data_IF_223718902943
#
_entry.id   IF_223718902943
#
_cell.length_a   1.000
_cell.length_b   1.000
_cell.length_c   1.000
_cell.angle_alpha   90.00
_cell.angle_beta   90.00
_cell.angle_gamma   90.00
#
_symmetry.space_group_name_H-M   'P 1'
#
loop_
_entity.id
_entity.type
_entity.pdbx_description
1 polymer ?
#
# COMPACT_ATOMS: atom_id res chain seq x y z
N UNK A 1 35.95 -7.80 24.07
CA UNK A 1 35.77 -8.26 22.66
C UNK A 1 34.01 -8.72 23.07
N UNK A 2 34.54 -9.83 24.03
CA UNK A 2 32.77 -10.82 23.53
C UNK A 2 32.18 -9.93 24.74
N UNK A 3 32.33 -8.81 25.62
CA UNK A 3 31.42 -7.28 26.08
C UNK A 3 30.41 -6.45 24.90
N UNK A 4 31.50 -6.02 24.43
CA UNK A 4 31.13 -5.67 23.03
C UNK A 4 30.05 -6.23 22.03
N UNK A 5 29.91 -7.53 22.14
CA UNK A 5 29.14 -8.03 21.04
C UNK A 5 27.50 -8.25 21.45
N UNK A 6 27.34 -8.43 22.67
CA UNK A 6 25.63 -8.44 23.52
C UNK A 6 25.93 -6.83 23.10
N UNK A 7 26.08 -6.12 22.79
CA UNK A 7 25.92 -4.67 22.38
C UNK A 7 25.41 -4.61 21.06
N UNK A 8 25.37 -5.65 20.25
CA UNK A 8 25.28 -5.41 19.08
C UNK A 8 23.33 -5.54 18.67
N UNK A 9 22.85 -4.42 18.13
CA UNK A 9 21.49 -4.20 18.00
C UNK A 9 21.38 -4.14 16.26
N UNK A 10 20.42 -5.47 15.95
CA UNK A 10 20.16 -5.00 14.63
C UNK A 10 19.70 -3.71 14.21
N UNK A 11 20.03 -3.59 13.08
CA UNK A 11 19.83 -1.95 12.39
C UNK A 11 18.91 -2.42 11.75
N UNK A 12 17.69 -1.36 12.32
CA UNK A 12 16.36 -1.76 11.33
C UNK A 12 16.25 -0.88 9.88
N UNK A 13 17.21 0.37 10.38
CA UNK A 13 17.35 1.04 9.02
C UNK A 13 18.22 0.33 7.76
N UNK A 14 17.75 0.71 6.78
CA UNK A 14 18.71 0.05 5.29
C UNK A 14 19.90 0.33 5.24
N UNK A 15 20.66 -0.55 4.88
CA UNK A 15 22.31 0.07 4.42
C UNK A 15 22.68 1.29 4.08
N UNK A 16 23.19 1.95 4.46
CA UNK A 16 23.88 3.05 4.04
C UNK A 16 25.20 2.52 2.76
N UNK A 17 24.80 2.56 1.62
CA UNK A 17 25.86 1.88 0.54
C UNK A 17 26.57 3.58 0.44
N UNK A 18 26.50 4.53 0.85
CA UNK A 18 27.38 5.59 0.45
C UNK A 18 28.06 6.21 1.95
N UNK A 19 29.16 7.04 1.85
CA UNK A 19 29.75 7.40 3.17
C UNK A 19 29.11 9.01 3.46
N UNK A 20 28.31 9.12 4.39
CA UNK A 20 27.93 10.42 4.93
C UNK A 20 28.16 11.57 4.87
N UNK A 21 29.56 11.86 4.17
CA UNK A 21 30.23 12.74 3.26
C UNK A 21 30.29 12.91 2.15
N UNK A 22 29.65 11.82 1.73
CA UNK A 22 29.04 11.77 -0.08
C UNK A 22 28.15 12.94 -0.29
N UNK A 23 28.36 13.77 -1.04
CA UNK A 23 27.56 14.98 -1.74
C UNK A 23 25.94 14.22 -2.01
N UNK A 24 25.78 13.61 -3.13
CA UNK A 24 24.52 12.81 -2.91
C UNK A 24 23.81 12.56 -1.61
N UNK A 25 24.76 11.81 -0.60
CA UNK A 25 23.89 11.45 0.71
C UNK A 25 23.31 12.64 1.51
N UNK A 26 24.30 14.17 1.50
CA UNK A 26 23.62 15.31 1.87
C UNK A 26 22.82 15.50 1.43
N UNK A 27 22.79 15.66 -0.09
CA UNK A 27 21.43 16.02 -0.68
C UNK A 27 20.21 15.34 -0.62
N UNK A 28 20.38 13.73 -0.71
CA UNK A 28 19.30 13.00 -0.37
C UNK A 28 18.70 13.25 1.59
N UNK A 29 19.51 13.63 2.12
CA UNK A 29 18.90 13.82 3.53
C UNK A 29 18.86 15.43 3.51
N UNK A 30 18.58 16.20 2.76
CA UNK A 30 18.54 17.19 2.75
C UNK A 30 16.57 17.30 1.94
N UNK A 31 16.63 16.40 0.73
CA UNK A 31 15.33 16.16 0.08
C UNK A 31 14.53 15.40 1.28
N UNK A 32 14.74 14.34 2.20
CA UNK A 32 13.99 13.62 2.78
C UNK A 32 13.57 14.51 4.01
N UNK A 33 14.37 15.67 4.47
CA UNK A 33 13.84 16.50 5.54
C UNK A 33 13.10 17.89 5.05
N UNK A 34 12.68 17.67 3.53
CA UNK A 34 11.39 18.99 2.99
C UNK A 34 10.44 17.63 2.89
N UNK A 35 10.75 16.85 2.04
CA UNK A 35 9.52 16.14 1.33
C UNK A 35 9.29 14.92 2.03
N UNK A 36 9.48 14.51 3.38
CA UNK A 36 9.53 13.28 3.88
C UNK A 36 10.39 11.89 3.42
N UNK A 37 10.14 10.91 4.04
CA UNK A 37 10.69 9.33 3.65
C UNK A 37 10.11 8.76 2.76
N UNK A 38 10.85 8.62 1.58
CA UNK A 38 10.54 7.76 0.23
C UNK A 38 11.21 5.77 0.86
N UNK A 39 9.87 5.23 0.36
CA UNK A 39 10.17 4.11 0.75
C UNK A 39 8.96 3.51 1.81
N UNK A 40 8.29 3.86 2.00
CA UNK A 40 7.12 3.55 3.25
C UNK A 40 6.04 3.02 2.99
N UNK A 41 6.14 2.22 1.32
CA UNK A 41 5.15 1.59 0.42
C UNK A 41 5.45 0.13 0.77
N UNK A 42 4.63 -0.99 0.90
CA UNK A 42 4.07 -1.61 0.55
C UNK A 42 2.92 -1.63 -0.32
N UNK A 43 3.01 -3.13 -1.29
CA UNK A 43 1.90 -2.97 -2.45
C UNK A 43 1.63 -4.44 -2.52
N UNK A 44 0.50 -4.64 -2.57
CA UNK A 44 -0.47 -6.17 -2.89
C UNK A 44 -0.88 -5.97 -4.02
N UNK A 45 -0.85 -6.90 -5.23
CA UNK A 45 -1.42 -6.61 -6.59
C UNK A 45 -1.87 -8.05 -6.92
N UNK A 46 -3.60 -8.04 -7.57
CA UNK A 46 -4.18 -8.93 -8.01
C UNK A 46 -4.65 -8.79 -9.57
N UNK A 47 -4.24 -9.93 -10.01
CA UNK A 47 -4.14 -10.14 -11.38
C UNK A 47 -5.50 -11.36 -11.57
N UNK A 48 -6.75 -10.39 -11.89
CA UNK A 48 -8.16 -11.66 -12.09
C UNK A 48 -9.20 -10.63 -12.79
N UNK A 49 -9.72 -11.30 -13.87
CA UNK A 49 -11.06 -10.75 -14.44
C UNK A 49 -12.30 -10.78 -13.71
N UNK A 50 -12.14 -11.68 -12.30
CA UNK A 50 -13.04 -12.10 -11.43
C UNK A 50 -12.79 -11.08 -10.24
N UNK A 51 -12.08 -10.29 -10.32
CA UNK A 51 -11.87 -9.08 -9.64
C UNK A 51 -13.41 -7.87 -9.72
N UNK A 52 -13.77 -8.49 -10.76
CA UNK A 52 -14.87 -7.31 -10.69
C UNK A 52 -16.26 -8.08 -10.30
N UNK A 53 -16.09 -8.98 -9.34
CA UNK A 53 -17.80 -9.84 -9.20
C UNK A 53 -17.63 -9.34 -7.52
N UNK A 54 -18.85 -8.60 -7.36
CA UNK A 54 -19.39 -7.82 -6.27
C UNK A 54 -19.10 -8.43 -5.05
N UNK A 55 -18.96 -9.79 -4.51
CA UNK A 55 -18.57 -10.37 -3.40
C UNK A 55 -16.71 -10.19 -3.41
N UNK A 56 -16.26 -10.57 -4.46
CA UNK A 56 -14.85 -10.01 -4.34
C UNK A 56 -13.86 -8.62 -4.34
N UNK A 57 -14.92 -7.46 -4.99
CA UNK A 57 -14.71 -6.37 -4.73
C UNK A 57 -15.14 -5.59 -3.29
N UNK A 58 -16.26 -6.19 -2.51
CA UNK A 58 -16.81 -6.14 -1.76
C UNK A 58 -15.43 -6.41 -0.27
N UNK A 59 -15.08 -8.04 -0.57
CA UNK A 59 -13.62 -8.48 0.17
C UNK A 59 -12.83 -7.46 0.29
N UNK A 60 -12.38 -7.18 -0.98
CA UNK A 60 -11.18 -6.26 -1.23
C UNK A 60 -11.35 -5.30 -0.57
N UNK A 61 -12.42 -4.16 -0.71
CA UNK A 61 -12.96 -3.11 0.14
C UNK A 61 -12.30 -3.04 2.08
N UNK A 62 -13.11 -4.48 2.44
CA UNK A 62 -12.90 -5.07 3.86
C UNK A 62 -11.55 -5.00 3.74
N UNK A 63 -10.57 -5.77 3.20
CA UNK A 63 -9.39 -5.90 3.26
C UNK A 63 -8.07 -5.03 3.88
N UNK A 64 -8.61 -3.89 2.58
CA UNK A 64 -8.68 -2.22 2.86
C UNK A 64 -8.72 -1.98 4.19
N UNK A 65 -10.20 -1.90 4.83
CA UNK A 65 -10.23 -1.09 6.14
C UNK A 65 -9.49 -1.83 7.11
N UNK A 66 -9.38 -3.09 7.32
CA UNK A 66 -8.80 -3.51 8.37
C UNK A 66 -7.71 -3.13 8.09
N UNK A 67 -6.84 -3.09 6.55
CA UNK A 67 -5.16 -2.90 7.01
C UNK A 67 -5.19 -1.20 7.37
N UNK A 68 -6.26 -0.37 6.87
CA UNK A 68 -5.77 0.82 7.34
C UNK A 68 -6.12 0.94 8.80
N UNK A 69 -6.78 -0.29 9.86
CA UNK A 69 -6.61 -0.03 11.31
C UNK A 69 -5.81 -0.56 11.86
N UNK A 70 -4.47 -1.67 11.28
CA UNK A 70 -3.41 -1.83 11.82
C UNK A 70 -2.68 -0.61 12.35
N UNK A 71 -2.12 -0.64 13.65
CA UNK A 71 -1.25 -0.09 14.47
C UNK A 71 -0.27 0.25 13.13
N UNK A 72 0.86 1.25 12.88
CA UNK A 72 1.77 1.70 12.03
C UNK A 72 1.20 1.59 11.09
N UNK A 73 0.01 1.44 10.27
CA UNK A 73 -0.10 1.91 8.87
C UNK A 73 -0.83 3.34 9.36
N UNK A 74 -0.20 3.67 7.90
CA UNK A 74 -0.52 5.93 8.02
C UNK A 74 -1.57 5.83 6.67
N UNK A 75 -1.57 5.11 5.72
CA UNK A 75 -2.61 5.05 4.76
C UNK A 75 -2.88 4.00 3.75
N UNK A 76 -4.00 3.23 3.50
CA UNK A 76 -4.09 2.71 2.68
C UNK A 76 -4.84 2.87 1.47
N UNK A 77 -4.42 2.94 0.28
CA UNK A 77 -5.17 3.11 -1.38
C UNK A 77 -4.99 2.07 -2.16
N UNK A 78 -6.55 2.24 -2.78
CA UNK A 78 -6.79 0.73 -3.56
C UNK A 78 -8.27 1.06 -4.28
N UNK A 79 -8.34 0.41 -5.27
CA UNK A 79 -9.56 0.51 -6.00
C UNK A 79 -11.00 0.68 -5.10
N UNK A 80 -11.03 0.33 -3.85
CA UNK A 80 -12.08 0.35 -2.91
C UNK A 80 -12.74 1.67 -2.25
N UNK A 81 -11.34 2.94 -2.48
CA UNK A 81 -11.57 4.01 -1.55
C UNK A 81 -10.72 5.15 -2.33
N UNK A 82 -11.22 4.86 -3.92
CA UNK A 82 -10.89 6.34 -4.56
C UNK A 82 -11.50 7.16 -4.25
N UNK A 83 -10.69 8.30 -4.66
CA UNK A 83 -11.37 9.75 -4.53
C UNK A 83 -11.32 10.54 -5.80
N UNK A 84 -12.80 10.98 -6.57
CA UNK A 84 -13.08 11.44 -7.49
C UNK A 84 -12.75 12.90 -7.33
N UNK A 85 -12.03 13.68 -8.18
CA UNK A 85 -12.17 15.16 -8.53
C UNK A 85 -13.28 15.93 -8.68
N UNK A 86 -14.41 16.35 -8.11
CA UNK A 86 -15.48 17.03 -9.10
C UNK A 86 -15.04 18.86 -8.90
N UNK A 87 -15.49 19.28 -10.29
CA UNK A 87 -15.37 20.78 -10.80
C UNK A 87 -17.03 21.22 -9.39
N UNK A 88 -16.66 21.94 -8.06
CA UNK A 88 -18.08 22.55 -8.07
C UNK A 88 -18.09 23.90 -8.94
N UNK A 89 -19.21 24.33 -10.26
CA UNK A 89 -18.69 25.50 -11.01
C UNK A 89 -19.81 27.03 -10.60
N UNK A 90 -20.12 26.33 -9.55
CA UNK A 90 -20.90 27.25 -8.23
C UNK A 90 -19.96 27.92 -7.31
N UNK A 91 -19.37 27.14 -6.79
CA UNK A 91 -18.66 27.89 -5.66
C UNK A 91 -17.20 28.00 -6.18
N UNK A 92 -17.06 27.54 -7.29
CA UNK A 92 -15.43 27.71 -8.21
C UNK A 92 -14.38 26.87 -7.43
N UNK A 93 -14.63 26.14 -6.94
CA UNK A 93 -13.66 24.92 -5.80
C UNK A 93 -13.62 23.91 -6.42
N UNK A 94 -12.82 22.57 -6.60
CA UNK A 94 -12.62 21.31 -6.66
C UNK A 94 -13.21 20.74 -5.62
N UNK A 95 -13.72 19.82 -5.52
CA UNK A 95 -14.43 19.17 -4.04
C UNK A 95 -14.08 17.27 -4.72
N UNK A 96 -13.63 16.61 -3.60
CA UNK A 96 -13.24 15.70 -3.58
C UNK A 96 -13.69 14.32 -2.53
N UNK A 97 -14.55 13.68 -3.55
CA UNK A 97 -15.81 13.08 -2.64
C UNK A 97 -15.64 11.06 -3.00
N UNK A 98 -15.12 10.38 -2.04
CA UNK A 98 -15.05 8.81 -2.51
C UNK A 98 -16.49 8.24 -4.13
N UNK A 99 -15.72 7.80 -4.53
CA UNK A 99 -16.17 6.64 -5.84
C UNK A 99 -17.25 6.09 -5.09
N UNK A 100 -17.02 4.92 -3.76
CA UNK A 100 -17.88 4.06 -3.86
C UNK A 100 -17.80 4.67 -1.98
N UNK A 101 -19.33 4.22 -1.89
CA UNK A 101 -19.66 5.06 -0.79
C UNK A 101 -20.00 3.94 0.79
N UNK A 102 -20.81 2.80 0.03
CA UNK A 102 -21.52 1.64 0.44
C UNK A 102 -20.80 0.76 -0.02
N UNK A 103 -21.19 -1.04 0.49
CA UNK A 103 -20.91 -1.61 -0.09
C UNK A 103 -21.66 -2.08 -1.25
N UNK A 104 -20.79 -2.92 -2.40
CA UNK A 104 -21.56 -2.93 -3.95
C UNK A 104 -22.88 -3.97 -3.56
N UNK A 105 -24.28 -3.50 -4.05
CA UNK A 105 -25.67 -4.62 -3.35
C UNK A 105 -25.64 -5.49 -5.15
N UNK A 106 -25.43 -5.26 -5.92
CA UNK A 106 -25.72 -5.92 -7.01
C UNK A 106 -25.21 -5.96 -8.02
N UNK A 107 -24.25 -6.85 -9.10
CA UNK A 107 -23.81 -7.22 -10.56
C UNK A 107 -23.45 -5.77 -11.05
N UNK A 108 -25.06 -5.55 -11.74
CA UNK A 108 -25.17 -4.51 -11.99
C UNK A 108 -24.53 -2.78 -11.39
N UNK A 109 -24.78 -2.90 -10.19
CA UNK A 109 -23.87 -1.55 -9.63
C UNK A 109 -23.01 -1.61 -9.54
N UNK A 110 -21.88 -3.59 -9.57
CA UNK A 110 -20.66 -2.90 -10.07
C UNK A 110 -20.06 -2.67 -11.02
N UNK A 111 -20.75 -3.24 -12.35
CA UNK A 111 -20.20 -2.88 -13.51
C UNK A 111 -20.81 -1.06 -13.70
N UNK A 112 -21.31 -0.79 -13.05
CA UNK A 112 -21.72 1.04 -13.43
C UNK A 112 -20.55 1.53 -12.62
N UNK A 113 -20.37 1.13 -11.64
CA UNK A 113 -18.57 1.31 -10.41
C UNK A 113 -17.52 1.04 -11.36
N UNK A 114 -17.49 -0.39 -11.69
CA UNK A 114 -15.99 -0.64 -12.50
C UNK A 114 -15.52 1.35 -13.70
N UNK A 115 -16.99 0.97 -14.62
CA UNK A 115 -16.90 1.84 -15.47
C UNK A 115 -16.83 3.46 -15.32
N UNK A 116 -17.02 4.19 -13.66
CA UNK A 116 -16.82 5.19 -13.31
C UNK A 116 -14.97 4.83 -12.94
N UNK A 117 -14.77 4.17 -12.14
CA UNK A 117 -13.39 3.91 -11.42
C UNK A 117 -12.56 4.05 -13.56
N UNK A 118 -12.72 3.10 -13.72
CA UNK A 118 -11.87 2.76 -15.38
C UNK A 118 -12.12 4.45 -15.66
N UNK A 119 -12.74 5.29 -15.89
CA UNK A 119 -13.05 6.84 -16.24
C UNK A 119 -12.10 7.14 -15.32
N UNK A 120 -11.68 7.39 -14.27
CA UNK A 120 -10.64 8.16 -13.91
C UNK A 120 -8.98 7.95 -14.07
N UNK A 121 -8.93 8.25 -15.35
CA UNK A 121 -7.85 8.00 -16.14
C UNK A 121 -6.05 7.88 -15.41
N UNK A 122 -6.36 9.22 -14.04
CA UNK A 122 -5.36 9.40 -13.10
C UNK A 122 -4.79 8.62 -12.39
N UNK A 123 -5.48 7.48 -12.25
CA UNK A 123 -5.29 5.93 -11.21
C UNK A 123 -4.45 5.17 -11.82
N UNK A 124 -5.06 5.04 -13.73
CA UNK A 124 -4.26 3.64 -14.73
C UNK A 124 -3.11 3.81 -14.26
N UNK A 125 -2.41 2.83 -14.43
CA UNK A 125 -1.13 2.76 -14.31
C UNK A 125 -0.72 2.95 -13.07
N UNK A 126 -1.16 3.42 -11.62
CA UNK A 126 -1.25 3.58 -10.45
C UNK A 126 -1.87 2.55 -9.51
N UNK A 127 -2.97 2.56 -9.64
CA UNK A 127 -3.66 1.67 -8.75
C UNK A 127 -4.80 0.67 -9.65
N UNK A 128 -4.81 0.92 -10.62
CA UNK A 128 -5.36 -0.44 -11.54
C UNK A 128 -4.41 -0.02 -13.48
N UNK A 129 -4.78 -1.67 -13.53
CA UNK A 129 -4.81 -1.83 -15.19
C UNK A 129 -5.81 -1.83 -15.66
N UNK A 130 -6.56 -1.25 -16.66
CA UNK A 130 -7.90 -2.07 -17.38
C UNK A 130 -7.78 -2.97 -18.44
N UNK A 131 -6.40 -2.59 -19.26
CA UNK A 131 -5.87 -3.90 -20.19
C UNK A 131 -5.16 -5.36 -19.79
N UNK A 132 -4.82 -5.18 -18.53
CA UNK A 132 -4.01 -6.70 -17.92
C UNK A 132 -5.63 -7.21 -16.72
N UNK A 133 -6.57 -5.97 -16.31
CA UNK A 133 -7.33 -6.16 -15.14
C UNK A 133 -6.74 -6.58 -13.78
N UNK A 134 -5.31 -5.73 -13.77
CA UNK A 134 -4.62 -5.89 -12.73
C UNK A 134 -5.15 -4.68 -11.42
N UNK A 135 -5.29 -4.74 -10.15
CA UNK A 135 -5.63 -4.23 -9.39
C UNK A 135 -4.51 -3.99 -7.97
N UNK A 136 -4.24 -2.60 -7.69
CA UNK A 136 -2.81 -2.77 -6.94
C UNK A 136 -3.85 -2.10 -5.64
N UNK A 137 -3.03 -2.40 -4.36
CA UNK A 137 -3.50 -1.91 -2.97
C UNK A 137 -1.71 -1.13 -2.24
N UNK A 138 -1.84 0.31 -2.27
CA UNK A 138 -0.65 0.68 -1.63
C UNK A 138 -0.76 0.95 -0.22
N UNK A 139 0.26 0.45 0.09
CA UNK A 139 -0.27 0.82 1.95
C UNK A 139 1.15 1.30 2.39
N UNK A 140 0.91 2.38 2.93
CA UNK A 140 2.08 3.53 3.76
C UNK A 140 1.85 3.16 4.88
N UNK A 141 3.86 2.54 5.42
CA UNK A 141 3.64 2.92 6.78
C UNK A 141 3.83 4.42 7.46
N UNK A 142 3.76 4.55 8.97
CA UNK A 142 4.18 4.80 9.70
C UNK A 142 5.63 5.19 9.67
N UNK A 143 6.66 5.92 9.68
CA UNK A 143 8.24 6.17 9.52
C UNK A 143 8.81 5.78 10.93
N UNK A 144 7.91 5.95 12.21
CA UNK A 144 8.56 5.34 13.02
C UNK A 144 8.54 3.81 13.56
N UNK A 145 7.50 2.94 12.76
CA UNK A 145 7.33 1.55 12.92
C UNK A 145 7.93 1.04 11.51
N UNK A 146 8.23 1.98 10.37
CA UNK A 146 9.32 1.13 9.47
C UNK A 146 10.42 1.27 9.66
N UNK A 147 10.67 1.82 10.52
CA UNK A 147 12.39 1.89 10.76
C UNK A 147 12.49 0.88 12.20
N UNK A 148 11.37 0.21 12.42
CA UNK A 148 12.28 -0.52 13.61
C UNK A 148 11.25 -1.95 13.63
N UNK A 149 12.07 -2.51 14.77
CA UNK A 149 11.57 -3.87 15.03
C UNK A 149 10.13 -4.30 14.71
N UNK A 150 9.02 -3.33 15.38
CA UNK A 150 7.75 -3.14 14.88
C UNK A 150 6.88 -3.82 13.56
N UNK A 151 7.90 -3.26 12.46
CA UNK A 151 7.42 -3.79 11.29
C UNK A 151 7.05 -4.88 10.66
N UNK A 152 7.82 -5.78 11.24
CA UNK A 152 8.03 -7.24 10.90
C UNK A 152 6.55 -7.90 11.61
N UNK A 153 6.40 -7.72 12.81
CA UNK A 153 4.31 -8.11 13.24
C UNK A 153 3.57 -7.41 12.30
N UNK A 154 3.49 -6.42 11.86
CA UNK A 154 2.48 -5.36 11.05
C UNK A 154 2.26 -6.06 9.49
N UNK A 155 3.74 -6.63 9.27
CA UNK A 155 4.00 -7.38 7.74
C UNK A 155 2.91 -8.93 7.91
N UNK A 156 3.48 -9.29 8.94
CA UNK A 156 2.71 -10.25 8.92
C UNK A 156 1.56 -10.64 9.36
N UNK A 157 0.95 -9.43 9.96
CA UNK A 157 -0.63 -9.34 10.10
C UNK A 157 -1.29 -8.72 8.39
N UNK A 158 -0.38 -7.95 8.07
CA UNK A 158 -0.96 -7.74 6.32
C UNK A 158 -0.83 -8.75 5.70
N UNK A 159 0.49 -10.21 5.82
CA UNK A 159 0.49 -11.16 4.89
C UNK A 159 -0.66 -12.20 5.61
N UNK A 160 -1.34 -12.10 6.55
CA UNK A 160 -2.44 -13.05 6.97
C UNK A 160 -3.39 -12.70 6.42
N UNK A 161 -4.14 -11.51 6.63
CA UNK A 161 -5.43 -10.94 6.39
C UNK A 161 -5.48 -11.09 4.56
N UNK A 162 -4.63 -10.66 4.03
CA UNK A 162 -4.43 -11.12 2.83
C UNK A 162 -3.84 -12.54 2.14
N UNK A 163 -4.10 -13.15 2.63
CA UNK A 163 -3.66 -14.63 2.63
C UNK A 163 -4.93 -15.09 2.84
N UNK A 164 -5.96 -14.62 4.16
CA UNK A 164 -7.47 -15.30 3.74
C UNK A 164 -8.04 -15.14 2.90
N UNK A 165 -7.99 -13.61 2.12
CA UNK A 165 -8.41 -12.95 0.94
C UNK A 165 -8.57 -13.89 0.19
N UNK A 166 -7.02 -14.34 -0.38
CA UNK A 166 -6.37 -15.15 -0.95
C UNK A 166 -7.36 -16.53 -1.27
N UNK A 167 -7.31 -16.80 -0.47
CA UNK A 167 -8.15 -18.24 -0.32
C UNK A 167 -9.44 -17.99 0.01
N UNK A 168 -9.89 -17.38 0.19
CA UNK A 168 -11.53 -16.95 0.22
C UNK A 168 -11.99 -17.38 -1.11
N UNK A 169 -11.34 -16.16 -2.03
CA UNK A 169 -11.65 -15.69 -3.22
C UNK A 169 -10.92 -16.16 -4.25
N UNK A 170 -9.80 -17.26 -3.87
CA UNK A 170 -8.97 -17.95 -5.11
C UNK A 170 -8.42 -17.04 -5.89
N UNK A 171 -7.69 -15.85 -5.38
CA UNK A 171 -7.35 -15.49 -6.35
C UNK A 171 -5.37 -15.34 -5.48
N UNK A 172 -4.47 -15.00 -6.48
CA UNK A 172 -2.87 -14.72 -6.04
C UNK A 172 -2.85 -13.51 -5.93
N UNK A 173 -2.67 -12.94 -4.90
CA UNK A 173 -2.00 -11.95 -4.65
C UNK A 173 -0.42 -12.29 -4.56
N UNK A 174 -0.09 -10.51 -5.02
CA UNK A 174 1.77 -10.56 -5.26
C UNK A 174 1.98 -9.26 -4.61
N UNK A 175 3.07 -9.38 -4.01
CA UNK A 175 4.04 -8.44 -2.61
C UNK A 175 4.90 -7.83 -3.25
N UNK A 176 5.01 -6.55 -3.54
CA UNK A 176 6.23 -5.71 -3.18
C UNK A 176 5.75 -4.28 -2.36
N UNK A 177 7.18 -3.57 -2.79
CA UNK A 177 7.78 -2.50 -1.93
C UNK A 177 8.39 -2.85 -0.96
N UNK A 178 9.12 -2.09 -0.62
CA UNK A 178 10.64 -1.78 0.03
C UNK A 178 10.32 -2.22 1.82
N UNK A 179 9.15 -2.00 2.54
CA UNK A 179 8.78 -2.73 3.69
C UNK A 179 8.55 -3.96 3.69
N UNK A 180 8.80 -4.67 2.56
CA UNK A 180 7.95 -6.18 2.38
C UNK A 180 9.40 -6.85 1.96
N UNK A 181 10.15 -6.02 1.04
CA UNK A 181 11.61 -6.73 0.31
C UNK A 181 12.55 -6.37 1.35
N UNK A 182 12.07 -5.59 2.34
CA UNK A 182 13.39 -5.45 3.73
C UNK A 182 13.11 -6.52 4.63
N UNK A 183 11.80 -6.83 4.56
CA UNK A 183 11.93 -8.01 5.78
C UNK A 183 12.00 -9.09 5.55
N UNK A 184 12.12 -9.87 4.16
CA UNK A 184 12.02 -10.76 3.92
C UNK A 184 13.21 -11.15 3.50
N UNK A 185 14.42 -10.08 3.15
CA UNK A 185 16.00 -9.98 3.14
C UNK A 185 16.28 -10.35 4.33
N UNK A 186 15.79 -9.29 5.40
CA UNK A 186 16.03 -9.87 6.98
C UNK A 186 16.22 -10.54 7.63
N UNK A 187 15.17 -11.49 6.89
CA UNK A 187 14.64 -12.83 7.65
C UNK A 187 15.41 -13.88 7.20
N UNK A 188 16.27 -13.88 5.77
CA UNK A 188 16.77 -14.68 5.30
C UNK A 188 18.54 -14.84 5.53
N UNK A 189 19.00 -13.52 6.33
CA UNK A 189 20.39 -13.27 6.56
C UNK A 189 20.58 -13.44 7.98
N UNK A 190 19.51 -13.60 8.93
CA UNK A 190 19.20 -13.91 10.22
C UNK A 190 19.08 -15.37 10.78
#
# INVERSE_FOLDING_TARGET
MAIQASNVRLSFSGTKALPTTDTAFTRYTIFKKTFGEDGSIMVLGVQSPNFWQKETFNAWRDLTTDIQKLHGIKQVLSLSNLMELKKDTINQKFLLQPVIKADVSSATAMDSIKNVLYGLRFYEGLVFNSKTNTSLMAITFDGNILNSSQRIPVINSILEKSKAFSKTKNLTIHYSGLPYIRTIISKRVS
#
